data_IF_010465182144
#
_entry.id   IF_010465182144
#
_cell.length_a   1.000
_cell.length_b   1.000
_cell.length_c   1.000
_cell.angle_alpha   90.00
_cell.angle_beta   90.00
_cell.angle_gamma   90.00
#
_symmetry.space_group_name_H-M   'P 1'
#
loop_
_entity.id
_entity.type
_entity.pdbx_description
1 polymer ?
#
# COMPACT_ATOMS: atom_id res chain seq x y z
N UNK A 1 16.22 -3.01 -6.82
CA UNK A 1 15.47 -3.02 -5.62
C UNK A 1 14.94 -1.58 -4.99
N UNK A 2 13.64 -0.74 -5.30
CA UNK A 2 13.69 0.08 -5.31
C UNK A 2 13.20 0.06 -3.23
N UNK A 3 13.20 0.98 -2.81
CA UNK A 3 12.66 0.99 -1.11
C UNK A 3 11.13 1.44 -0.92
N UNK A 4 10.35 0.64 -0.45
CA UNK A 4 9.20 0.99 -0.41
C UNK A 4 8.22 2.21 0.10
N UNK A 5 9.45 3.02 0.68
CA UNK A 5 8.76 4.62 0.63
C UNK A 5 8.95 5.31 -0.48
N UNK A 6 9.79 4.97 -1.95
CA UNK A 6 9.46 5.88 -2.68
C UNK A 6 9.01 5.30 -3.61
N UNK A 7 8.04 4.15 -3.52
CA UNK A 7 6.39 3.85 -4.05
C UNK A 7 5.53 4.86 -4.43
N UNK A 8 4.99 5.11 -5.12
CA UNK A 8 3.97 5.64 -5.18
C UNK A 8 2.68 4.82 -4.14
N UNK A 9 2.12 6.34 -3.46
CA UNK A 9 1.36 6.29 -2.69
C UNK A 9 1.97 5.43 -1.16
N UNK A 10 2.95 4.98 -0.98
CA UNK A 10 3.41 4.19 0.29
C UNK A 10 4.36 5.27 1.17
N UNK A 11 3.66 5.67 2.06
CA UNK A 11 4.83 6.84 2.66
C UNK A 11 5.49 6.36 4.19
N UNK A 12 6.33 6.39 4.57
CA UNK A 12 6.95 5.75 5.58
C UNK A 12 6.61 4.96 6.98
N UNK A 13 5.10 4.93 7.34
CA UNK A 13 4.66 4.66 8.45
C UNK A 13 4.21 3.29 7.03
N UNK A 14 3.53 2.80 6.36
CA UNK A 14 3.12 2.13 5.32
C UNK A 14 4.07 1.23 5.10
N UNK A 15 5.35 1.70 4.62
CA UNK A 15 6.37 1.05 4.03
C UNK A 15 7.24 0.19 5.18
N UNK A 16 7.25 1.18 6.98
CA UNK A 16 7.38 0.17 8.18
C UNK A 16 6.41 -0.80 8.52
N UNK A 17 5.33 -0.82 8.56
CA UNK A 17 4.21 -1.59 8.30
C UNK A 17 4.71 -3.04 7.76
N UNK A 18 4.80 -2.92 6.28
CA UNK A 18 5.37 -3.81 5.79
C UNK A 18 6.35 -4.39 5.88
N UNK A 19 7.92 -3.28 6.34
CA UNK A 19 8.85 -4.67 6.81
C UNK A 19 8.81 -5.74 7.99
N UNK A 20 7.85 -4.92 9.11
CA UNK A 20 7.38 -5.61 10.26
C UNK A 20 6.44 -6.71 9.83
N UNK A 21 5.89 -7.09 8.56
CA UNK A 21 5.33 -8.47 8.00
C UNK A 21 6.10 -9.12 7.25
N UNK A 22 7.55 -8.73 6.85
CA UNK A 22 8.10 -9.19 6.26
C UNK A 22 8.21 -9.17 4.71
N UNK A 23 7.62 -7.98 4.49
CA UNK A 23 7.96 -7.10 2.96
C UNK A 23 8.73 -6.47 2.69
N UNK A 24 9.98 -6.50 2.24
CA UNK A 24 11.22 -5.58 2.77
C UNK A 24 11.03 -4.95 1.22
N UNK A 25 11.18 -5.22 0.37
CA UNK A 25 10.83 -4.46 -0.57
C UNK A 25 9.85 -4.35 -2.15
N UNK A 26 9.95 -3.31 -3.05
CA UNK A 26 9.36 -3.59 -4.00
C UNK A 26 8.69 -5.30 -4.80
N UNK A 27 9.76 -5.76 -4.84
CA UNK A 27 10.18 -6.66 -5.55
C UNK A 27 9.22 -8.01 -4.18
N UNK A 28 9.48 -8.28 -3.09
CA UNK A 28 8.71 -8.52 -2.44
C UNK A 28 7.43 -8.45 -2.38
N UNK A 29 6.89 -7.27 -2.20
CA UNK A 29 5.27 -6.47 -2.44
C UNK A 29 4.69 -6.78 -3.78
N UNK A 30 5.38 -7.15 -5.24
CA UNK A 30 4.72 -7.19 -6.18
C UNK A 30 4.50 -8.93 -6.01
N UNK A 31 5.28 -9.79 -5.34
CA UNK A 31 5.36 -11.01 -5.50
C UNK A 31 3.87 -11.88 -4.54
N UNK A 32 4.08 -11.13 -3.74
CA UNK A 32 2.74 -11.33 -2.57
C UNK A 32 1.44 -10.45 -3.17
N UNK A 33 1.58 -9.51 -3.74
CA UNK A 33 0.44 -9.20 -4.48
C UNK A 33 -0.21 -7.74 -3.10
N UNK A 34 -0.90 -7.01 -3.63
CA UNK A 34 -1.78 -5.99 -2.72
C UNK A 34 -2.63 -6.61 -1.57
N UNK A 35 -3.42 -7.45 -1.67
CA UNK A 35 -4.35 -7.74 -1.45
C UNK A 35 -3.72 -8.86 0.22
N UNK A 36 -2.80 -9.55 -0.01
CA UNK A 36 -1.57 -10.44 0.62
C UNK A 36 -1.32 -9.46 1.41
N UNK A 37 0.04 -8.54 1.07
CA UNK A 37 0.08 -7.55 1.85
C UNK A 37 -0.50 -7.00 2.67
N UNK A 38 -1.65 -6.44 2.34
CA UNK A 38 -2.88 -5.92 3.18
C UNK A 38 -3.70 -6.63 4.44
N UNK A 39 -3.26 -7.71 4.23
CA UNK A 39 -4.24 -8.73 5.08
C UNK A 39 -3.18 -9.38 5.82
N UNK A 40 -1.87 -8.94 5.28
CA UNK A 40 -0.78 -9.18 6.54
C UNK A 40 -0.38 -8.09 7.73
N UNK A 41 -0.79 -6.40 7.21
CA UNK A 41 -0.87 -5.67 8.06
C UNK A 41 -1.53 -5.42 9.13
N UNK A 42 -3.11 -5.96 8.64
CA UNK A 42 -4.42 -6.04 9.75
C UNK A 42 -4.07 -6.94 10.64
N UNK A 43 -3.15 -7.95 10.66
CA UNK A 43 -2.91 -8.46 11.85
C UNK A 43 -1.95 -7.90 12.54
N UNK A 44 -1.79 -6.73 12.63
CA UNK A 44 -0.89 -5.77 13.10
C UNK A 44 -0.97 -4.98 13.52
N UNK A 45 -2.13 -4.41 12.78
CA UNK A 45 -2.64 -3.56 12.92
C UNK A 45 -4.26 -3.09 11.76
N UNK A 46 -5.44 -3.58 13.01
CA UNK A 46 -6.73 -3.70 13.18
C UNK A 46 -7.35 -2.58 12.24
N UNK A 47 -6.69 -1.36 12.25
CA UNK A 47 -7.51 0.09 11.39
C UNK A 47 -6.90 0.08 10.23
N UNK A 48 -6.49 -0.53 9.73
CA UNK A 48 -5.43 -0.63 8.00
C UNK A 48 -7.18 -0.88 7.01
N UNK A 49 -7.37 0.32 6.50
CA UNK A 49 -8.48 0.78 6.17
C UNK A 49 -8.46 -0.02 5.00
N UNK A 50 -10.00 0.38 3.80
CA UNK A 50 -9.92 -0.05 2.12
C UNK A 50 -8.51 0.88 1.46
N UNK A 51 -8.71 2.10 1.41
CA UNK A 51 -7.56 3.28 1.46
C UNK A 51 -6.29 2.90 1.39
N UNK A 52 -5.84 1.83 2.35
CA UNK A 52 -4.65 1.22 2.21
C UNK A 52 -4.42 0.27 1.47
N UNK A 53 -5.56 -1.08 1.08
CA UNK A 53 -5.34 -1.49 0.02
C UNK A 53 -5.18 -1.08 -1.53
N UNK A 54 -5.83 -0.04 -2.05
CA UNK A 54 -6.03 0.74 -3.16
C UNK A 54 -4.17 1.33 -2.92
N UNK A 55 -3.70 1.61 -2.10
CA UNK A 55 -2.50 2.62 -2.13
C UNK A 55 -1.53 1.72 -2.77
N UNK A 56 -1.49 0.02 -1.45
CA UNK A 56 -0.53 -1.11 -1.81
C UNK A 56 -0.81 -1.34 -3.77
N UNK A 57 -2.29 -1.42 -4.24
CA UNK A 57 -2.09 -1.43 -5.52
C UNK A 57 -1.36 -0.85 -6.62
N UNK A 58 -2.12 0.18 -6.23
CA UNK A 58 -1.56 1.83 -6.76
C UNK A 58 0.03 1.64 -6.94
N UNK A 59 0.46 1.38 -5.79
CA UNK A 59 2.07 1.06 -6.12
C UNK A 59 2.60 0.24 -6.70
N UNK A 60 2.23 -1.17 -6.73
CA UNK A 60 2.17 -2.34 -7.14
C UNK A 60 2.45 -1.74 -9.16
N UNK A 61 1.45 -0.94 -9.11
CA UNK A 61 0.88 -0.79 -10.64
C UNK A 61 1.67 1.01 -10.95
N UNK A 62 2.62 0.94 -10.33
CA UNK A 62 3.14 2.39 -10.35
C UNK A 62 2.36 3.53 -11.09
N UNK A 63 0.78 3.65 -10.29
CA UNK A 63 0.00 4.79 -10.50
C UNK A 63 -0.49 5.35 -9.23
N UNK A 64 -0.11 6.90 -9.05
CA UNK A 64 -0.10 7.71 -8.45
C UNK A 64 -1.93 7.53 -7.69
N UNK A 65 -2.53 7.86 -7.19
CA UNK A 65 -3.59 8.28 -6.36
C UNK A 65 -4.64 9.27 -6.67
N UNK A 66 -3.87 10.01 -7.93
CA UNK A 66 -4.68 11.03 -8.48
C UNK A 66 -6.12 10.57 -9.08
N UNK A 67 -6.10 8.97 -9.75
CA UNK A 67 -7.01 8.46 -10.30
C UNK A 67 -8.27 8.16 -9.26
N UNK A 68 -8.08 8.43 -8.04
CA UNK A 68 -9.35 7.93 -7.14
C UNK A 68 -10.04 9.29 -6.38
N UNK A 69 -9.67 10.42 -6.65
CA UNK A 69 -10.87 11.50 -6.52
C UNK A 69 -11.68 12.10 -7.10
N UNK A 70 -12.30 10.84 -8.19
CA UNK A 70 -13.90 10.70 -8.71
C UNK A 70 -14.49 9.97 -7.77
N UNK A 71 -15.82 11.47 -7.35
CA UNK A 71 -16.60 10.89 -6.23
C UNK A 71 -16.75 11.29 -4.56
N UNK A 72 -16.91 12.08 -3.79
CA UNK A 72 -18.03 13.44 -4.04
C UNK A 72 -17.83 13.90 -3.34
N UNK A 73 -17.63 15.39 -4.29
CA UNK A 73 -17.98 16.72 -3.45
C UNK A 73 -19.03 16.57 -4.03
N UNK A 74 -20.51 16.60 -3.06
CA UNK A 74 -21.23 16.94 -3.19
C UNK A 74 -21.39 18.35 -2.34
N UNK A 75 -22.30 19.09 -2.65
CA UNK A 75 -22.37 20.40 -2.16
C UNK A 75 -22.37 20.91 -1.26
#
# INVERSE_FOLDING_TARGET
MKNLSELPNIGNAVANQLKQVGILDEDDLKSIGAEQAWLKIQQIDKTACINKLYALEGAILGIKKLYCQTKEKKH
#
